data_IF_210507261921
#
_entry.id   IF_210507261921
#
_cell.length_a   1.000
_cell.length_b   1.000
_cell.length_c   1.000
_cell.angle_alpha   90.00
_cell.angle_beta   90.00
_cell.angle_gamma   90.00
#
_symmetry.space_group_name_H-M   'P 1'
#
loop_
_entity.id
_entity.type
_entity.pdbx_description
1 polymer ?
#
# COMPACT_ATOMS: atom_id res chain seq x y z
N UNK A 1 -2.76 -46.70 -0.18
CA UNK A 1 -1.55 -45.54 0.26
C UNK A 1 -1.01 -44.93 -0.69
N UNK A 2 0.03 -44.99 -1.68
CA UNK A 2 0.69 -44.51 -2.28
C UNK A 2 -0.03 -43.01 -3.39
N UNK A 3 -1.02 -43.42 -3.76
CA UNK A 3 -1.87 -42.83 -4.39
C UNK A 3 -2.18 -41.35 -3.80
N UNK A 4 -2.80 -41.81 -2.45
CA UNK A 4 -3.57 -40.70 -1.85
C UNK A 4 -2.41 -39.58 -1.24
N UNK A 5 -0.90 -40.48 -0.85
CA UNK A 5 0.47 -39.83 -0.53
C UNK A 5 0.64 -39.00 -1.49
N UNK A 6 0.86 -38.79 -2.82
CA UNK A 6 1.00 -37.90 -4.11
C UNK A 6 0.02 -37.36 -4.38
N UNK A 7 -1.07 -37.71 -4.28
CA UNK A 7 -2.39 -36.75 -4.19
C UNK A 7 -2.36 -35.36 -2.79
N UNK A 8 -1.90 -35.88 -1.65
CA UNK A 8 -1.88 -34.77 -0.40
C UNK A 8 -0.88 -33.83 -0.84
N UNK A 9 0.33 -34.62 -1.33
CA UNK A 9 1.71 -33.80 -1.33
C UNK A 9 1.83 -33.29 -2.41
N UNK A 10 1.05 -32.82 -3.62
CA UNK A 10 0.69 -32.08 -5.05
C UNK A 10 -0.42 -31.12 -4.45
N UNK A 11 -0.98 -31.30 -3.43
CA UNK A 11 -2.12 -30.27 -3.01
C UNK A 11 -1.50 -29.52 -2.14
N UNK A 12 -0.59 -29.64 -1.41
CA UNK A 12 0.99 -29.24 -0.40
C UNK A 12 1.39 -28.37 -1.13
N UNK A 13 2.22 -28.89 -2.54
CA UNK A 13 2.89 -27.83 -3.20
C UNK A 13 2.43 -26.60 -3.89
N UNK A 14 0.84 -27.19 -4.17
CA UNK A 14 0.55 -26.27 -4.75
C UNK A 14 -0.08 -24.78 -4.16
N UNK A 15 -0.33 -25.38 -2.84
CA UNK A 15 -0.44 -24.32 -1.71
C UNK A 15 0.92 -23.26 -1.87
N UNK A 16 1.66 -24.13 -1.03
CA UNK A 16 3.19 -23.47 -0.69
C UNK A 16 3.51 -22.48 -2.39
N UNK A 17 3.15 -23.00 -3.32
CA UNK A 17 3.14 -22.35 -4.81
C UNK A 17 2.65 -21.45 -4.43
N UNK A 18 1.00 -21.23 -4.74
CA UNK A 18 0.20 -20.26 -4.31
C UNK A 18 0.85 -18.94 -3.16
N UNK A 19 1.18 -19.45 -2.50
CA UNK A 19 1.30 -18.46 -1.26
C UNK A 19 3.16 -17.92 -1.20
N UNK A 20 3.73 -18.01 -2.00
CA UNK A 20 5.49 -18.04 -1.99
C UNK A 20 5.54 -16.79 -2.09
N UNK A 21 6.63 -16.19 -1.25
CA UNK A 21 6.94 -14.63 -1.65
C UNK A 21 8.08 -14.69 -2.11
N UNK A 22 8.59 -13.64 -2.70
CA UNK A 22 10.09 -13.24 -3.73
C UNK A 22 11.06 -14.07 -3.03
N UNK A 23 12.60 -14.08 -3.22
CA UNK A 23 13.65 -14.20 -2.91
C UNK A 23 13.55 -12.51 -1.85
N UNK A 24 14.58 -12.75 -0.77
CA UNK A 24 15.07 -11.50 -0.09
C UNK A 24 15.91 -10.31 -0.63
N UNK A 25 15.99 -9.14 -0.61
CA UNK A 25 16.11 -8.67 -1.06
C UNK A 25 16.71 -7.19 -0.51
N UNK A 26 17.49 -7.47 0.61
CA UNK A 26 17.97 -6.58 1.32
C UNK A 26 18.18 -4.91 0.96
N UNK A 27 19.17 -4.82 -0.03
CA UNK A 27 19.67 -3.53 -0.11
C UNK A 27 18.43 -2.70 -0.63
N UNK A 28 17.17 -3.16 -1.41
CA UNK A 28 15.84 -2.28 -1.40
C UNK A 28 15.48 -2.37 -0.33
N UNK A 29 15.56 -3.61 0.59
CA UNK A 29 14.82 -3.03 2.08
C UNK A 29 15.08 -2.24 2.64
N UNK A 30 16.89 -2.25 3.03
CA UNK A 30 17.07 -1.38 4.07
C UNK A 30 16.33 0.19 4.56
N UNK A 31 15.92 1.00 3.26
CA UNK A 31 15.59 2.22 3.90
C UNK A 31 14.26 2.20 4.35
N UNK A 32 13.54 0.64 4.57
CA UNK A 32 12.41 0.60 5.20
C UNK A 32 12.03 0.08 6.71
N UNK A 33 13.26 -1.04 6.71
CA UNK A 33 13.53 -1.52 7.64
C UNK A 33 14.07 -0.58 8.99
N UNK A 34 13.00 -0.75 9.84
CA UNK A 34 13.18 -0.16 11.24
C UNK A 34 12.48 1.33 11.38
N UNK A 35 11.72 1.46 10.13
CA UNK A 35 11.24 3.13 9.71
C UNK A 35 9.62 3.07 10.11
N UNK A 36 9.60 4.11 10.95
CA UNK A 36 7.88 4.51 10.99
C UNK A 36 7.54 5.09 9.75
N UNK A 37 6.23 4.91 8.69
CA UNK A 37 5.70 6.01 8.08
C UNK A 37 4.15 6.21 8.13
N UNK A 38 4.28 7.53 7.80
CA UNK A 38 2.71 8.32 8.04
C UNK A 38 2.27 7.72 7.01
N UNK A 39 0.51 7.50 7.21
CA UNK A 39 0.15 6.56 6.56
C UNK A 39 -0.98 7.77 5.65
N UNK A 40 -0.85 7.75 4.90
CA UNK A 40 -1.83 9.29 3.46
C UNK A 40 -0.52 10.91 4.31
N UNK A 41 0.50 10.69 4.57
CA UNK A 41 0.76 12.00 5.36
C UNK A 41 0.62 11.86 6.48
N UNK A 42 1.69 13.30 7.47
CA UNK A 42 1.36 13.41 8.53
C UNK A 42 0.44 14.19 8.91
N UNK A 43 -0.81 14.03 9.32
CA UNK A 43 -1.97 14.58 9.77
C UNK A 43 -2.59 14.42 11.21
N UNK A 44 -3.68 15.11 11.67
CA UNK A 44 -4.40 15.06 12.54
C UNK A 44 -6.05 14.13 12.83
N UNK A 45 -6.19 13.75 13.41
CA UNK A 45 -7.69 13.23 13.38
C UNK A 45 -8.65 14.60 13.08
N UNK A 46 -8.30 15.38 13.05
CA UNK A 46 -8.79 16.74 12.67
C UNK A 46 -9.16 17.15 11.54
N UNK A 47 -8.07 16.21 10.50
CA UNK A 47 -8.09 16.67 8.79
C UNK A 47 -7.23 17.71 8.84
N UNK A 48 -6.58 18.13 9.76
CA UNK A 48 -5.67 19.73 9.69
C UNK A 48 -3.96 19.20 9.40
N UNK A 49 -3.35 19.22 8.27
CA UNK A 49 -3.99 19.24 7.21
C UNK A 49 -4.94 18.03 6.83
N UNK A 50 -5.41 18.38 5.92
CA UNK A 50 -6.09 16.74 5.31
C UNK A 50 -4.94 15.71 4.62
N UNK A 51 -5.73 14.43 4.90
CA UNK A 51 -4.88 13.33 4.65
C UNK A 51 -4.91 13.60 2.91
N UNK A 52 -3.75 12.71 2.28
CA UNK A 52 -3.36 13.21 1.17
C UNK A 52 -3.49 14.14 0.30
N UNK A 53 -2.85 15.26 0.90
CA UNK A 53 -2.17 16.59 0.54
C UNK A 53 -1.06 16.72 0.75
N UNK A 54 -0.75 18.00 -0.05
CA UNK A 54 0.61 18.53 -0.21
C UNK A 54 1.42 18.68 1.34
N UNK A 55 0.68 19.74 1.93
CA UNK A 55 1.00 20.25 3.39
C UNK A 55 1.11 18.54 4.47
N UNK A 56 0.39 18.06 4.53
CA UNK A 56 0.25 16.21 5.01
C UNK A 56 1.70 15.97 4.39
N UNK A 57 2.04 15.55 3.68
CA UNK A 57 3.55 15.06 2.74
C UNK A 57 4.79 15.89 3.13
N UNK A 58 4.73 16.96 3.00
CA UNK A 58 5.83 18.28 3.42
C UNK A 58 5.70 17.63 5.03
N UNK A 59 5.00 17.74 5.65
CA UNK A 59 5.04 17.78 7.30
C UNK A 59 5.62 16.26 7.36
N UNK A 60 5.40 15.58 7.09
CA UNK A 60 5.89 14.26 6.82
C UNK A 60 7.40 14.06 7.06
N UNK A 61 7.49 14.52 5.76
CA UNK A 61 9.24 14.64 5.12
C UNK A 61 9.81 15.46 6.00
N UNK A 62 9.15 16.78 6.33
CA UNK A 62 10.35 17.73 7.49
C UNK A 62 10.27 17.23 8.85
N UNK A 63 9.21 15.93 9.19
CA UNK A 63 9.43 15.17 10.47
C UNK A 63 10.41 13.95 10.48
N UNK A 64 11.02 13.69 9.13
CA UNK A 64 11.45 12.67 9.00
C UNK A 64 10.65 10.84 8.84
N UNK A 65 9.53 11.50 9.21
CA UNK A 65 8.90 9.81 8.71
C UNK A 65 8.88 9.44 7.28
N UNK A 66 8.93 8.16 7.05
CA UNK A 66 8.69 7.49 5.58
C UNK A 66 6.75 7.57 5.81
N UNK A 67 6.31 7.81 4.21
CA UNK A 67 5.23 8.57 3.76
C UNK A 67 4.35 7.01 3.12
N UNK A 68 3.18 6.91 3.26
CA UNK A 68 2.13 5.89 2.66
C UNK A 68 1.02 6.79 2.13
N UNK A 69 1.27 6.53 0.74
CA UNK A 69 -0.33 6.99 0.07
C UNK A 69 -0.67 6.14 -0.98
N UNK A 70 -1.78 6.82 -1.77
CA UNK A 70 -2.37 5.99 -2.21
C UNK A 70 -2.71 7.00 -3.77
N UNK A 71 -2.51 5.62 -5.05
CA UNK A 71 -2.77 6.54 -6.63
C UNK A 71 -3.63 6.21 -7.08
N UNK A 72 -4.56 6.45 -8.00
CA UNK A 72 -5.40 5.83 -8.66
C UNK A 72 -5.71 7.14 -9.89
N UNK A 73 -6.65 6.97 -10.88
CA UNK A 73 -6.62 7.63 -12.06
C UNK A 73 -8.23 8.49 -12.28
N UNK A 74 -8.17 9.12 -12.71
CA UNK A 74 -9.27 10.59 -12.91
C UNK A 74 -10.48 9.58 -14.52
N UNK A 75 -10.92 10.37 -14.74
CA UNK A 75 -11.66 10.05 -16.09
C UNK A 75 -10.72 10.07 -17.55
N UNK A 76 -10.02 11.27 -16.93
CA UNK A 76 -8.94 11.46 -18.29
C UNK A 76 -7.71 11.24 -18.03
N UNK A 77 -7.37 9.92 -17.32
CA UNK A 77 -5.92 9.26 -17.01
C UNK A 77 -5.29 10.31 -16.52
N UNK A 78 -5.40 11.11 -15.54
CA UNK A 78 -4.18 11.92 -14.22
C UNK A 78 -4.14 11.27 -13.58
N UNK A 79 -3.04 10.68 -12.94
CA UNK A 79 -2.64 10.32 -12.01
C UNK A 79 -2.27 11.21 -10.78
N UNK A 80 -3.86 10.52 -9.96
CA UNK A 80 -3.61 11.36 -8.39
C UNK A 80 -3.75 10.78 -7.36
N UNK A 81 -3.66 11.97 -6.23
CA UNK A 81 -3.52 10.77 -4.83
C UNK A 81 -4.65 11.50 -4.11
N UNK A 82 -5.23 10.01 -3.71
CA UNK A 82 -6.40 9.52 -2.89
C UNK A 82 -6.85 8.54 -3.03
N UNK A 83 -7.77 8.20 -1.43
CA UNK A 83 -7.49 7.02 -0.75
C UNK A 83 -9.37 6.15 -1.81
N UNK A 84 -9.92 7.26 -1.26
CA UNK A 84 -11.33 6.32 -1.86
C UNK A 84 -11.60 6.61 -3.15
N UNK A 85 -12.23 4.99 -3.32
CA UNK A 85 -12.81 5.11 -4.60
C UNK A 85 -13.84 6.20 -5.08
N UNK A 86 -14.86 6.67 -3.75
CA UNK A 86 -15.51 7.97 -3.85
C UNK A 86 -15.06 8.88 -3.53
N UNK A 87 -15.64 10.38 -3.90
CA UNK A 87 -15.74 11.94 -3.64
C UNK A 87 -15.72 12.16 -2.23
N UNK A 88 -16.91 11.10 -1.33
CA UNK A 88 -18.48 11.55 -0.70
C UNK A 88 -17.72 11.47 0.67
N UNK A 89 -16.67 11.38 1.16
CA UNK A 89 -16.21 11.21 2.50
C UNK A 89 -15.00 12.88 2.66
N UNK A 90 -14.13 12.66 1.79
CA UNK A 90 -13.18 13.81 1.92
C UNK A 90 -13.33 15.24 1.17
N UNK A 91 -14.76 15.20 0.22
CA UNK A 91 -14.73 16.38 -0.67
C UNK A 91 -16.86 16.40 -0.50
N UNK A 92 -17.06 17.79 -1.14
CA UNK A 92 -18.47 18.25 -1.19
C UNK A 92 -18.74 17.48 -2.33
N UNK A 93 -18.25 17.18 -3.20
CA UNK A 93 -18.47 16.25 -4.49
C UNK A 93 -19.15 15.08 -4.04
N UNK A 94 -19.80 14.13 -4.87
CA UNK A 94 -20.30 12.59 -5.16
C UNK A 94 -20.06 12.13 -6.11
N UNK A 95 -19.80 10.62 -6.09
CA UNK A 95 -19.08 9.78 -7.36
C UNK A 95 -17.83 9.16 -7.29
N UNK A 96 -17.66 8.46 -8.27
CA UNK A 96 -16.24 8.04 -8.49
C UNK A 96 -15.22 8.86 -8.57
N UNK A 97 -13.98 8.55 -8.41
CA UNK A 97 -12.65 9.29 -8.95
C UNK A 97 -12.63 8.83 -10.53
N UNK A 98 -13.01 7.81 -10.77
CA UNK A 98 -12.58 7.51 -11.96
C UNK A 98 -13.29 8.04 -13.34
N UNK A 99 -14.54 8.68 -12.81
CA UNK A 99 -15.88 9.23 -13.22
C UNK A 99 -15.48 10.73 -13.57
N UNK A 100 -14.88 11.45 -12.89
CA UNK A 100 -14.54 12.63 -12.97
C UNK A 100 -13.19 12.81 -13.79
N UNK A 101 -12.81 13.78 -14.47
CA UNK A 101 -12.00 14.79 -14.83
C UNK A 101 -11.19 15.31 -13.99
N UNK A 102 -9.63 15.42 -14.17
CA UNK A 102 -8.77 16.72 -13.36
C UNK A 102 -9.21 17.76 -13.53
N UNK A 103 -10.24 18.00 -14.22
CA UNK A 103 -10.14 20.01 -13.67
C UNK A 103 -11.37 19.97 -12.71
N UNK A 104 -12.48 19.14 -12.82
CA UNK A 104 -13.24 19.07 -11.57
C UNK A 104 -13.03 18.00 -10.63
N UNK A 105 -11.99 17.55 -10.50
CA UNK A 105 -11.68 16.50 -9.53
C UNK A 105 -10.43 17.64 -8.48
N UNK A 106 -9.69 18.33 -9.31
CA UNK A 106 -8.66 19.67 -8.63
C UNK A 106 -9.32 20.54 -8.14
N UNK A 107 -10.78 20.46 -8.34
CA UNK A 107 -11.81 22.44 -7.91
C UNK A 107 -12.05 21.27 -6.37
N UNK A 108 -11.91 20.69 -6.28
CA UNK A 108 -12.66 19.70 -4.73
C UNK A 108 -11.74 20.68 -3.74
N UNK A 109 -12.53 21.20 -2.47
CA UNK A 109 -11.88 21.10 -1.31
C UNK A 109 -11.89 19.81 -0.29
N UNK A 110 -10.78 19.64 0.08
CA UNK A 110 -10.37 18.31 0.95
C UNK A 110 -10.87 18.76 2.20
N UNK A 111 -12.05 17.77 2.87
CA UNK A 111 -12.19 18.05 4.22
C UNK A 111 -12.40 19.36 4.65
N UNK A 112 -13.34 20.25 3.99
CA UNK A 112 -13.63 21.55 4.16
C UNK A 112 -12.80 22.42 4.63
N UNK A 113 -11.57 22.28 4.16
CA UNK A 113 -9.98 23.16 4.05
C UNK A 113 -9.88 23.78 2.51
N UNK A 114 -8.62 24.67 2.44
CA UNK A 114 -8.52 25.62 1.49
C UNK A 114 -7.75 24.48 0.45
N UNK A 115 -7.61 22.87 0.78
CA UNK A 115 -6.27 22.06 0.09
C UNK A 115 -7.08 21.34 -0.74
N UNK A 116 -6.36 20.72 -2.31
CA UNK A 116 -7.32 19.90 -3.00
C UNK A 116 -6.18 19.33 -3.51
N UNK A 117 -7.13 17.70 -4.20
CA UNK A 117 -6.32 16.54 -4.12
C UNK A 117 -5.30 16.63 -5.46
N UNK A 118 -3.69 16.56 -4.87
CA UNK A 118 -2.63 16.95 -5.81
C UNK A 118 -2.76 15.57 -6.76
N UNK A 119 -2.17 15.89 -7.90
CA UNK A 119 -1.15 14.80 -8.87
C UNK A 119 -0.11 14.30 -8.15
N UNK A 120 -0.05 12.98 -8.41
CA UNK A 120 0.93 12.06 -8.21
C UNK A 120 2.27 12.89 -8.73
N UNK A 121 2.87 13.53 -9.47
CA UNK A 121 4.00 14.26 -9.70
C UNK A 121 4.24 15.80 -8.56
N UNK A 122 3.40 16.25 -8.60
CA UNK A 122 2.64 17.21 -7.29
C UNK A 122 3.42 16.75 -5.86
N UNK A 123 2.61 15.21 -5.57
CA UNK A 123 3.46 15.21 -4.40
C UNK A 123 5.08 14.25 -4.05
N UNK A 124 5.37 13.85 -5.51
CA UNK A 124 6.22 13.48 -5.26
C UNK A 124 7.25 14.91 -5.84
N UNK A 125 7.23 15.96 -6.11
CA UNK A 125 7.80 17.33 -6.28
C UNK A 125 8.04 17.56 -4.70
N UNK A 126 6.54 18.09 -4.18
CA UNK A 126 6.69 18.50 -2.86
C UNK A 126 7.73 18.00 -2.15
N UNK A 127 7.75 16.07 -1.83
CA UNK A 127 8.09 15.38 -0.97
C UNK A 127 9.68 15.46 -1.37
N UNK A 128 10.53 15.88 -2.60
CA UNK A 128 11.90 15.71 -2.87
C UNK A 128 12.12 17.12 -2.58
N UNK A 129 11.53 17.72 -3.08
CA UNK A 129 11.60 19.26 -2.19
C UNK A 129 12.12 19.64 -0.71
N UNK A 130 11.10 18.85 -0.05
CA UNK A 130 11.39 18.83 1.25
C UNK A 130 12.40 18.13 2.32
N UNK A 131 12.82 16.85 1.49
CA UNK A 131 13.67 15.76 2.25
C UNK A 131 13.71 14.42 1.18
N UNK A 132 14.67 14.73 0.53
CA UNK A 132 14.65 13.79 -0.91
C UNK A 132 14.90 12.11 -0.40
N UNK A 133 15.23 12.06 0.79
CA UNK A 133 15.72 10.35 1.15
C UNK A 133 14.12 10.04 1.81
N UNK A 134 13.18 10.87 1.65
CA UNK A 134 11.94 10.58 2.42
C UNK A 134 11.78 9.32 1.47
N UNK A 135 11.25 8.12 2.47
CA UNK A 135 11.18 6.54 1.33
C UNK A 135 8.88 6.78 1.43
N UNK A 136 9.00 6.15 0.59
CA UNK A 136 7.68 5.83 -0.09
C UNK A 136 7.31 4.81 -0.09
N UNK A 137 6.11 4.84 0.62
CA UNK A 137 4.81 3.16 -0.12
C UNK A 137 3.76 3.59 -1.22
N UNK A 138 3.99 3.38 -1.98
CA UNK A 138 2.60 3.74 -3.09
C UNK A 138 1.63 2.20 -3.01
N UNK A 139 0.79 2.59 -2.71
CA UNK A 139 -0.77 1.88 -2.91
C UNK A 139 -0.97 2.29 -4.02
N UNK A 140 -1.30 1.44 -5.31
CA UNK A 140 -1.81 1.41 -6.53
C UNK A 140 -3.37 0.79 -6.14
N UNK A 141 -4.50 1.61 -6.34
CA UNK A 141 -5.97 1.07 -5.61
C UNK A 141 -6.28 0.55 -7.38
N UNK A 142 -6.93 -0.23 -7.14
CA UNK A 142 -7.59 -1.75 -8.00
C UNK A 142 -9.33 -1.86 -7.30
N UNK A 143 -10.00 -1.77 -8.76
CA UNK A 143 -11.12 -2.42 -8.11
C UNK A 143 -11.55 -3.63 -9.08
N UNK A 144 -12.28 -4.71 -8.52
CA UNK A 144 -12.35 -5.30 -9.73
C UNK A 144 -12.84 -5.43 -10.73
N UNK A 145 -13.76 -4.65 -10.94
CA UNK A 145 -13.97 -4.50 -12.70
C UNK A 145 -13.28 -3.49 -13.60
N UNK A 146 -12.15 -3.43 -13.10
CA UNK A 146 -10.46 -2.70 -13.51
C UNK A 146 -10.31 -3.76 -14.89
N UNK A 147 -10.37 -3.22 -15.94
CA UNK A 147 -9.63 -4.38 -16.55
C UNK A 147 -8.09 -4.49 -16.65
N UNK A 148 -7.80 -5.51 -17.37
CA UNK A 148 -5.98 -5.70 -17.49
C UNK A 148 -5.25 -4.71 -18.10
N UNK A 149 -6.32 -4.05 -19.36
CA UNK A 149 -5.64 -2.98 -19.75
C UNK A 149 -5.33 -1.52 -18.98
N UNK A 150 -6.15 -1.14 -18.49
CA UNK A 150 -6.35 -0.53 -17.08
C UNK A 150 -5.53 -0.54 -16.42
N UNK A 151 -5.47 -1.76 -15.52
CA UNK A 151 -4.32 -1.75 -14.46
C UNK A 151 -3.07 -1.75 -15.11
N UNK A 152 -3.24 -2.05 -16.21
CA UNK A 152 -1.49 -2.47 -17.27
C UNK A 152 -0.92 -0.34 -17.17
N UNK A 153 -1.78 -0.15 -17.25
CA UNK A 153 -1.78 1.43 -17.98
C UNK A 153 -1.45 2.29 -16.79
N UNK A 154 -2.54 1.93 -15.79
CA UNK A 154 -2.07 2.74 -14.48
C UNK A 154 -0.51 2.09 -13.80
N UNK A 155 -0.24 1.25 -13.62
CA UNK A 155 1.18 0.69 -13.17
C UNK A 155 2.07 1.25 -13.74
N UNK A 156 1.92 1.07 -15.25
CA UNK A 156 2.83 2.13 -15.61
C UNK A 156 3.24 3.26 -15.69
N UNK A 157 2.47 4.30 -15.81
CA UNK A 157 1.96 5.61 -15.68
C UNK A 157 2.52 6.01 -14.00
N UNK A 158 2.01 4.90 -12.64
CA UNK A 158 2.60 4.80 -11.24
C UNK A 158 4.36 4.80 -11.39
N UNK A 159 4.97 3.90 -11.97
CA UNK A 159 6.03 3.40 -12.16
C UNK A 159 7.22 4.55 -12.88
N UNK A 160 6.39 4.99 -14.04
CA UNK A 160 7.06 6.29 -14.91
C UNK A 160 7.35 7.31 -13.97
N UNK A 161 6.53 7.88 -13.10
CA UNK A 161 6.38 8.99 -12.33
C UNK A 161 7.89 8.40 -11.06
N UNK A 162 7.63 7.49 -10.61
CA UNK A 162 8.12 7.34 -9.39
C UNK A 162 9.92 6.96 -10.07
N UNK A 163 10.02 6.46 -11.19
CA UNK A 163 11.55 6.81 -11.42
C UNK A 163 12.08 8.24 -12.26
N UNK A 164 11.53 9.45 -11.59
CA UNK A 164 11.96 10.78 -11.39
C UNK A 164 11.87 11.10 -9.86
N UNK A 165 11.67 10.17 -8.93
CA UNK A 165 11.79 10.65 -7.65
C UNK A 165 13.30 10.09 -7.18
N UNK A 166 14.00 11.16 -6.28
CA UNK A 166 15.71 10.90 -5.89
C UNK A 166 15.75 9.50 -5.23
N UNK A 167 14.75 9.59 -4.08
CA UNK A 167 14.44 8.82 -2.89
C UNK A 167 14.11 7.59 -2.91
N UNK A 168 13.93 6.83 -2.07
CA UNK A 168 13.52 4.99 -2.42
C UNK A 168 12.03 4.63 -2.22
N UNK A 169 11.87 4.20 -2.93
CA UNK A 169 10.45 3.59 -3.17
C UNK A 169 9.91 2.50 -3.20
N UNK A 170 8.75 2.17 -3.04
CA UNK A 170 7.83 0.91 -3.38
C UNK A 170 6.51 0.57 -3.45
N UNK A 171 6.19 -0.28 -3.78
CA UNK A 171 4.58 -0.23 -4.61
C UNK A 171 4.04 -1.30 -3.95
N UNK A 172 3.27 -1.12 -3.65
CA UNK A 172 1.86 -1.89 -2.72
C UNK A 172 0.44 -2.27 -3.64
N UNK A 173 -0.50 -2.69 -3.29
CA UNK A 173 -1.72 -3.09 -3.33
C UNK A 173 -2.15 -4.19 -2.99
N UNK A 174 -3.71 -4.20 -2.37
CA UNK A 174 -4.65 -4.87 -2.19
C UNK A 174 -4.64 -6.18 -3.50
N UNK A 175 -4.92 -5.90 -4.14
CA UNK A 175 -4.82 -6.38 -5.46
C UNK A 175 -3.91 -7.37 -6.37
N UNK A 176 -3.95 -8.51 -6.21
CA UNK A 176 -2.63 -9.21 -6.36
C UNK A 176 -2.18 -9.13 -8.43
N UNK A 177 -3.43 -8.91 -8.97
CA UNK A 177 -2.88 -8.72 -10.01
C UNK A 177 -2.07 -7.00 -10.40
N UNK A 178 -2.54 -6.18 -9.52
CA UNK A 178 -1.41 -4.85 -10.04
C UNK A 178 0.17 -5.26 -9.05
N UNK A 179 0.12 -6.49 -8.22
CA UNK A 179 1.48 -6.71 -7.79
C UNK A 179 1.59 -7.67 -8.45
N UNK A 180 1.34 -8.75 -9.76
CA UNK A 180 1.85 -9.06 -10.47
C UNK A 180 2.31 -8.42 -12.54
N UNK A 181 0.93 -7.29 -12.11
CA UNK A 181 1.98 -6.20 -13.29
C UNK A 181 3.42 -5.73 -12.82
N UNK A 182 3.56 -5.15 -11.63
CA UNK A 182 4.39 -4.13 -11.23
C UNK A 182 5.69 -5.70 -11.48
N UNK A 183 5.65 -6.62 -10.81
CA UNK A 183 6.36 -7.76 -11.17
C UNK A 183 7.21 -7.97 -12.37
N UNK A 184 6.15 -7.35 -13.56
CA UNK A 184 6.38 -7.49 -14.72
C UNK A 184 7.35 -6.37 -15.32
N UNK A 185 6.41 -5.33 -15.13
CA UNK A 185 6.88 -4.38 -15.78
C UNK A 185 7.99 -3.45 -15.09
N UNK A 186 8.43 -3.97 -13.83
CA UNK A 186 9.58 -2.89 -12.85
C UNK A 186 9.82 -4.30 -12.05
N UNK A 187 10.53 -5.30 -12.41
CA UNK A 187 10.79 -6.24 -11.28
C UNK A 187 12.48 -5.65 -10.16
N UNK A 188 12.81 -4.75 -10.61
CA UNK A 188 13.83 -4.15 -9.44
C UNK A 188 12.94 -3.46 -8.42
N UNK A 189 11.91 -2.91 -8.53
CA UNK A 189 10.88 -2.20 -7.49
C UNK A 189 10.95 -3.16 -6.54
N UNK A 190 11.11 -2.59 -5.03
CA UNK A 190 10.28 -3.71 -4.17
C UNK A 190 8.53 -3.17 -4.34
N UNK A 191 7.69 -4.94 -4.14
CA UNK A 191 6.76 -4.71 -4.08
C UNK A 191 6.37 -5.52 -2.89
N UNK A 192 4.53 -5.07 -2.83
CA UNK A 192 4.41 -5.73 -1.57
C UNK A 192 2.61 -6.14 -1.88
N UNK A 193 2.48 -7.04 -0.82
CA UNK A 193 0.84 -7.24 -1.14
C UNK A 193 0.72 -7.05 0.28
N UNK A 194 -0.83 -6.25 -0.07
CA UNK A 194 -1.17 -5.64 1.26
C UNK A 194 -3.04 -6.99 1.17
N UNK A 195 -2.92 -6.69 2.81
CA UNK A 195 -3.74 -8.11 3.09
C UNK A 195 -4.19 -7.55 4.04
N UNK A 196 -6.29 -7.83 4.50
CA UNK A 196 -6.52 -7.85 5.89
C UNK A 196 -6.91 -9.16 6.53
N UNK A 197 -7.35 -8.80 7.37
CA UNK A 197 -8.08 -10.39 8.19
C UNK A 197 -9.30 -10.77 7.42
N UNK A 198 -9.60 -12.44 7.68
CA UNK A 198 -10.79 -12.76 7.04
C UNK A 198 -11.74 -12.03 7.73
N UNK A 199 -12.33 -11.82 8.68
CA UNK A 199 -13.36 -11.04 9.44
C UNK A 199 -13.15 -9.60 8.83
N UNK A 200 -12.13 -8.91 8.60
CA UNK A 200 -12.53 -8.00 7.93
C UNK A 200 -12.58 -7.50 6.15
N UNK A 201 -12.49 -8.95 5.71
CA UNK A 201 -13.08 -8.92 4.41
C UNK A 201 -14.21 -8.92 4.33
N UNK A 202 -14.68 -9.96 5.11
CA UNK A 202 -16.05 -10.68 4.89
C UNK A 202 -16.96 -8.80 6.02
N UNK A 203 -16.42 -8.26 7.01
CA UNK A 203 -17.49 -7.23 7.05
C UNK A 203 -16.97 -6.48 6.23
N UNK A 204 -16.56 -6.29 5.29
CA UNK A 204 -16.73 -5.19 3.75
C UNK A 204 -16.97 -5.76 3.05
N UNK A 205 -18.06 -6.88 2.79
CA UNK A 205 -19.45 -7.71 2.45
C UNK A 205 -18.40 -8.37 0.82
N UNK A 206 -16.57 -8.78 1.29
CA UNK A 206 -16.42 -9.27 0.34
C UNK A 206 -16.79 -11.38 0.68
N UNK A 207 -17.13 -12.18 -0.49
CA UNK A 207 -18.02 -13.60 -0.09
C UNK A 207 -16.79 -14.37 0.60
N UNK A 208 -17.06 -15.47 1.02
CA UNK A 208 -16.28 -16.57 1.79
C UNK A 208 -14.76 -16.87 1.46
N UNK A 209 -14.79 -17.13 0.11
CA UNK A 209 -14.09 -17.85 -0.49
C UNK A 209 -13.19 -16.75 -0.95
N UNK A 210 -13.06 -15.80 -1.51
CA UNK A 210 -12.38 -14.67 -2.03
C UNK A 210 -11.79 -14.07 -0.39
N UNK A 211 -12.50 -13.70 0.66
CA UNK A 211 -11.57 -13.39 1.70
C UNK A 211 -11.21 -14.19 2.26
N UNK A 212 -10.95 -15.68 1.86
CA UNK A 212 -10.13 -16.62 2.55
C UNK A 212 -9.29 -16.65 1.89
N UNK A 213 -9.21 -16.39 0.47
CA UNK A 213 -7.91 -16.65 -0.29
C UNK A 213 -7.20 -15.20 -0.11
N UNK A 214 -7.84 -14.38 -0.12
CA UNK A 214 -6.88 -13.05 -0.10
C UNK A 214 -6.37 -12.87 1.24
N UNK A 215 -6.88 -13.10 2.60
CA UNK A 215 -6.62 -13.39 3.94
C UNK A 215 -5.38 -13.89 4.13
N UNK A 216 -5.26 -15.01 3.12
CA UNK A 216 -4.51 -16.10 3.10
C UNK A 216 -3.06 -15.96 2.10
N UNK A 217 -3.30 -15.14 1.28
CA UNK A 217 -2.04 -14.73 0.63
C UNK A 217 -2.03 -15.31 -0.73
N UNK A 218 -3.33 -16.30 -1.22
CA UNK A 218 -3.20 -17.48 -2.25
C UNK A 218 -2.97 -16.73 -4.06
N UNK A 219 -3.08 -15.43 -3.84
CA UNK A 219 -2.89 -14.40 -4.96
C UNK A 219 -0.86 -14.11 -5.11
N UNK A 220 -0.51 -14.44 -4.31
CA UNK A 220 1.30 -13.67 -3.96
C UNK A 220 1.87 -14.77 -5.49
N UNK A 221 1.51 -16.02 -6.07
CA UNK A 221 2.36 -16.53 -7.40
C UNK A 221 1.95 -15.58 -8.10
N UNK A 222 1.54 -14.74 -8.41
CA UNK A 222 1.18 -13.71 -9.77
C UNK A 222 1.84 -12.47 -9.36
N UNK A 223 2.27 -12.18 -8.19
CA UNK A 223 3.14 -11.03 -7.60
C UNK A 223 4.84 -11.13 -7.24
N UNK A 224 4.35 -12.54 -6.82
CA UNK A 224 6.07 -12.87 -5.39
C UNK A 224 6.13 -11.39 -5.04
N UNK A 225 5.31 -11.02 -4.04
CA UNK A 225 5.68 -10.05 -3.06
C UNK A 225 7.07 -10.12 -2.08
N UNK A 226 7.66 -9.06 -2.18
CA UNK A 226 8.80 -8.98 -1.41
C UNK A 226 8.28 -8.89 0.16
N UNK A 227 7.31 -7.99 -0.05
CA UNK A 227 6.87 -7.54 1.69
C UNK A 227 5.35 -8.13 1.71
N UNK A 228 5.03 -8.18 3.09
CA UNK A 228 3.67 -8.44 3.08
C UNK A 228 3.17 -7.18 4.46
N UNK A 229 1.84 -6.00 3.97
CA UNK A 229 1.58 -5.68 4.44
C UNK A 229 0.28 -5.93 5.08
N UNK A 230 0.48 -5.91 6.58
CA UNK A 230 -0.59 -6.88 7.17
C UNK A 230 -1.77 -6.06 8.50
N UNK A 231 -2.48 -6.14 8.64
CA UNK A 231 -3.49 -5.18 9.68
C UNK A 231 -3.36 -5.75 10.92
N UNK A 232 -3.89 -4.79 12.05
CA UNK A 232 -3.43 -5.34 13.41
C UNK A 232 -3.69 -6.23 14.05
N UNK A 233 -4.06 -7.10 13.32
CA UNK A 233 -5.13 -8.79 13.26
C UNK A 233 -3.76 -10.40 13.65
N UNK A 234 -4.10 -10.71 14.79
CA UNK A 234 -3.47 -12.17 14.48
C UNK A 234 -2.79 -12.58 13.32
N UNK A 235 -1.85 -13.05 12.82
CA UNK A 235 -1.33 -13.25 11.59
C UNK A 235 -1.67 -14.51 11.60
N UNK A 236 -2.47 -15.11 10.32
CA UNK A 236 -2.62 -16.70 10.23
C UNK A 236 -1.19 -17.24 9.49
N UNK A 237 -1.61 -18.67 9.27
CA UNK A 237 -0.27 -19.29 8.60
C UNK A 237 0.59 -19.02 7.19
N UNK A 238 -0.50 -18.36 6.67
CA UNK A 238 0.29 -18.04 5.40
C UNK A 238 0.87 -16.83 5.41
N UNK A 239 0.50 -15.71 6.76
CA UNK A 239 1.65 -14.57 6.60
C UNK A 239 2.34 -14.76 7.60
N UNK A 240 2.55 -15.93 8.53
CA UNK A 240 3.72 -16.75 9.16
C UNK A 240 4.63 -17.25 8.55
N UNK A 241 4.21 -17.79 6.99
CA UNK A 241 4.85 -18.64 6.34
C UNK A 241 5.69 -18.06 5.60
N UNK A 242 5.26 -16.70 5.15
CA UNK A 242 5.85 -15.99 4.36
C UNK A 242 6.91 -14.94 5.34
N UNK A 243 6.62 -14.48 6.49
CA UNK A 243 7.98 -14.05 7.53
C UNK A 243 8.92 -14.82 7.78
N UNK A 244 8.64 -16.53 8.17
CA UNK A 244 9.78 -17.03 7.89
C UNK A 244 10.51 -17.72 6.83
N UNK A 245 9.46 -17.29 5.59
CA UNK A 245 10.34 -17.42 3.99
C UNK A 245 11.29 -15.90 3.58
N UNK A 246 11.45 -14.95 4.70
CA UNK A 246 11.77 -13.86 4.66
C UNK A 246 11.25 -12.68 4.08
N UNK A 247 10.09 -12.59 3.67
CA UNK A 247 9.51 -11.67 3.66
C UNK A 247 9.24 -10.55 4.71
N UNK A 248 9.48 -9.06 4.11
CA UNK A 248 9.47 -8.09 4.91
C UNK A 248 7.90 -7.60 5.60
N UNK A 249 7.99 -7.67 6.46
CA UNK A 249 6.45 -7.59 7.26
C UNK A 249 6.60 -5.73 7.26
N UNK A 250 5.33 -5.15 6.70
CA UNK A 250 5.03 -3.81 6.98
C UNK A 250 3.40 -4.11 7.61
N UNK A 251 3.51 -3.19 9.24
CA UNK A 251 2.12 -2.80 10.09
C UNK A 251 1.70 -1.90 9.19
N UNK A 252 -0.02 -1.97 9.08
CA UNK A 252 -0.80 -1.00 8.66
C UNK A 252 -1.78 -1.30 9.56
N UNK A 253 -2.95 -0.67 10.05
CA UNK A 253 -2.57 0.96 9.94
C UNK A 253 -2.34 1.08 12.27
N UNK A 254 -0.92 1.52 12.33
CA UNK A 254 -1.15 1.38 13.85
C UNK A 254 -1.36 2.85 14.26
N UNK A 255 -2.26 2.58 14.99
CA UNK A 255 -3.48 3.90 16.19
C UNK A 255 -2.35 4.00 17.21
N UNK A 256 -2.79 4.98 17.69
CA UNK A 256 -2.50 5.55 19.22
C UNK A 256 -3.24 4.59 20.50
N UNK A 257 -4.13 4.13 19.78
CA UNK A 257 -4.93 2.94 20.88
C UNK A 257 -3.72 1.73 20.91
N UNK A 258 -3.04 1.04 19.95
CA UNK A 258 -2.26 -0.01 19.60
C UNK A 258 -1.12 0.04 20.82
N UNK A 259 -1.51 -1.43 21.13
CA UNK A 259 0.71 -1.13 21.34
C UNK A 259 1.71 -0.74 20.61
N UNK A 260 2.12 0.15 20.30
CA UNK A 260 3.15 0.53 19.50
C UNK A 260 4.47 0.13 19.46
N UNK A 261 5.24 0.35 20.88
CA UNK A 261 6.49 -0.65 20.96
C UNK A 261 6.22 -2.17 20.77
N UNK A 262 5.15 -3.13 20.69
CA UNK A 262 5.07 -4.45 20.42
C UNK A 262 4.85 -4.07 18.46
N UNK A 263 4.03 -3.31 18.28
CA UNK A 263 4.07 -3.33 16.85
C UNK A 263 5.47 -3.11 16.08
N UNK A 264 6.11 -1.72 16.41
CA UNK A 264 7.55 -1.84 16.03
C UNK A 264 8.60 -2.95 16.18
N UNK A 265 8.67 -4.07 17.62
CA UNK A 265 9.13 -4.83 17.42
C UNK A 265 8.89 -6.20 16.89
N UNK A 266 7.79 -6.30 16.39
CA UNK A 266 7.09 -7.26 15.57
C UNK A 266 6.83 -7.02 14.24
N UNK A 267 7.38 -5.88 13.52
CA UNK A 267 7.49 -5.46 12.15
C UNK A 267 8.86 -4.94 11.72
N UNK A 268 8.72 -4.99 10.65
CA UNK A 268 9.84 -4.55 9.68
C UNK A 268 10.08 -3.14 9.41
N UNK A 269 9.00 -2.10 9.19
CA UNK A 269 7.94 -0.75 9.19
C UNK A 269 6.93 -1.15 9.51
N UNK A 270 6.32 -0.04 9.64
CA UNK A 270 4.81 0.68 10.38
C UNK A 270 4.61 1.78 9.50
N UNK A 271 3.36 1.61 9.43
CA UNK A 271 2.48 2.25 8.68
C UNK A 271 1.70 3.12 9.82
N UNK A 272 1.53 4.55 10.91
CA UNK A 272 1.25 4.84 11.77
C UNK A 272 0.52 5.87 11.11
N UNK A 273 -0.25 6.34 12.04
CA UNK A 273 -1.32 7.51 11.59
C UNK A 273 -1.91 7.81 13.24
N UNK A 274 -2.26 9.40 13.28
CA UNK A 274 -2.80 10.24 14.27
C UNK A 274 -1.99 10.02 15.58
N UNK A 275 -0.66 9.63 15.66
CA UNK A 275 0.30 10.38 17.00
C UNK A 275 1.49 10.36 15.90
N UNK A 276 2.65 10.37 16.73
CA UNK A 276 3.40 10.91 16.61
C UNK A 276 4.77 9.55 17.39
N UNK A 277 5.33 9.15 16.66
CA UNK A 277 5.93 8.04 16.88
C UNK A 277 7.49 8.53 16.77
N UNK A 278 8.66 7.60 17.03
CA UNK A 278 10.07 8.09 16.41
C UNK A 278 10.41 7.75 15.34
N UNK A 279 11.10 8.24 14.34
CA UNK A 279 11.07 8.17 12.87
C UNK A 279 11.33 6.78 12.39
N UNK A 280 12.60 6.63 13.38
CA UNK A 280 13.63 5.08 13.04
C UNK A 280 13.04 3.85 14.42
N UNK A 281 12.90 3.22 14.26
CA UNK A 281 12.80 2.17 15.80
C UNK A 281 14.02 1.35 15.82
N UNK A 282 14.62 1.33 14.74
CA UNK A 282 15.73 0.10 14.56
C UNK A 282 16.64 1.19 13.59
N UNK A 283 18.22 1.11 14.38
CA UNK A 283 19.70 1.36 13.76
C UNK A 283 19.74 0.42 12.51
#
# INVERSE_FOLDING_TARGET
>A
MKILFCIVLILVLLVLFAVWPNKRRDALRAPFVGHNCAHRGYFGKDQRPPENSLPAFAAAAQNGYGIELDVQFTSDRRLVVFHDDTLDRMTPAKGFVHNMDWADFSAQPLAGSNEHPPLFADMLRTVAETNPDTPLIVEIKSRAEYSKTYLEELCRATIAELKAYPGPYCIESFDPRVVGIVRRQAPDILRGQLADSYQSYRKDGTHAVPAFAFSHLFGNFLGRPDFIAWCPAKRNWAVKLNAALGAMMVMWTALPEHDTAKLEAENDAVIFQWYAPKQKYRE
#
